data_IF_909429960786
#
_entry.id   IF_909429960786
#
_cell.length_a   1.000
_cell.length_b   1.000
_cell.length_c   1.000
_cell.angle_alpha   90.00
_cell.angle_beta   90.00
_cell.angle_gamma   90.00
#
_symmetry.space_group_name_H-M   'P 1'
#
loop_
_entity.id
_entity.type
_entity.pdbx_description
1 polymer ?
#
# COMPACT_ATOMS: atom_id res chain seq x y z
N UNK A 1 -27.81 5.08 4.95
CA UNK A 1 -27.18 4.68 5.01
C UNK A 1 -27.33 4.81 6.42
N UNK A 2 -27.11 3.65 7.36
CA UNK A 2 -26.50 3.55 8.98
C UNK A 2 -25.55 3.66 9.17
N UNK A 3 -25.04 4.76 10.20
CA UNK A 3 -24.00 4.94 10.39
C UNK A 3 -22.87 4.47 10.54
N UNK A 4 -21.69 4.56 9.75
CA UNK A 4 -20.19 3.63 9.86
C UNK A 4 -19.62 3.99 11.42
N UNK A 5 -19.35 2.82 12.04
CA UNK A 5 -18.37 3.01 13.19
C UNK A 5 -17.70 2.58 13.20
N UNK A 6 -17.52 1.30 13.03
CA UNK A 6 -15.73 0.69 12.34
C UNK A 6 -15.17 0.41 11.63
N UNK A 7 -13.75 -0.06 11.39
CA UNK A 7 -13.20 -0.05 9.84
C UNK A 7 -13.86 -1.36 9.26
N UNK A 8 -14.35 -2.18 10.10
CA UNK A 8 -14.39 -4.17 9.35
C UNK A 8 -16.07 -3.27 8.51
N UNK A 9 -16.81 -2.44 9.17
CA UNK A 9 -17.97 -2.06 8.33
C UNK A 9 -17.88 -1.88 6.99
N UNK A 10 -16.59 -0.88 6.61
CA UNK A 10 -16.03 -0.39 5.61
C UNK A 10 -15.71 -1.80 5.20
N UNK A 11 -15.06 -2.65 5.43
CA UNK A 11 -14.98 -3.68 4.88
C UNK A 11 -15.89 -4.74 4.18
N UNK A 12 -16.74 -4.49 4.97
CA UNK A 12 -18.14 -4.90 4.42
C UNK A 12 -19.05 -4.19 3.31
N UNK A 13 -18.74 -2.90 3.19
CA UNK A 13 -19.56 -1.83 2.39
C UNK A 13 -18.60 -2.50 1.32
N UNK A 14 -17.10 -2.44 1.25
CA UNK A 14 -16.39 -2.89 -0.24
C UNK A 14 -16.33 -4.29 -0.48
N UNK A 15 -17.31 -4.99 0.02
CA UNK A 15 -17.55 -6.16 -0.44
C UNK A 15 -18.68 -6.34 -1.53
N UNK A 16 -19.24 -5.11 -0.78
CA UNK A 16 -20.51 -5.03 -1.84
C UNK A 16 -20.90 -4.36 -2.88
N UNK A 17 -20.03 -3.38 -3.06
CA UNK A 17 -19.59 -2.60 -3.78
C UNK A 17 -18.69 -2.96 -4.94
N UNK A 18 -17.66 -3.84 -4.33
CA UNK A 18 -16.80 -3.86 -5.71
C UNK A 18 -16.87 -4.93 -6.12
N UNK A 19 -16.33 -5.48 -7.58
CA UNK A 19 -16.24 -6.34 -8.12
C UNK A 19 -15.78 -7.38 -7.78
N UNK A 20 -15.84 -8.91 -7.62
CA UNK A 20 -15.42 -10.03 -6.83
C UNK A 20 -13.71 -9.70 -6.88
N UNK A 21 -13.20 -9.58 -8.42
CA UNK A 21 -11.56 -9.53 -8.37
C UNK A 21 -11.12 -8.62 -7.64
N UNK A 22 -11.99 -7.60 -7.54
CA UNK A 22 -11.22 -6.42 -6.85
C UNK A 22 -11.04 -6.33 -5.69
N UNK A 23 -12.36 -6.76 -4.89
CA UNK A 23 -12.27 -7.35 -3.11
C UNK A 23 -11.16 -8.01 -2.94
N UNK A 24 -11.19 -9.42 -3.65
CA UNK A 24 -10.50 -10.26 -3.43
C UNK A 24 -9.26 -9.97 -3.62
N UNK A 25 -8.75 -9.55 -4.34
CA UNK A 25 -7.35 -8.56 -4.75
C UNK A 25 -6.72 -7.62 -3.31
N UNK A 26 -7.77 -7.05 -2.94
CA UNK A 26 -7.56 -6.43 -1.35
C UNK A 26 -7.40 -7.27 -0.13
N UNK A 27 -8.60 -8.10 -0.39
CA UNK A 27 -8.72 -9.10 1.10
C UNK A 27 -7.70 -10.28 0.74
N UNK A 28 -7.17 -10.69 -0.07
CA UNK A 28 -6.81 -11.64 0.02
C UNK A 28 -5.04 -11.84 0.50
N UNK A 29 -4.85 -12.89 1.50
CA UNK A 29 -3.84 -13.63 1.72
C UNK A 29 -2.55 -14.33 1.21
N UNK A 30 -1.77 -14.56 1.30
CA UNK A 30 -0.88 -16.09 0.80
C UNK A 30 -1.83 -17.01 1.10
N UNK A 31 -1.79 -18.44 0.12
CA UNK A 31 -2.38 -19.68 0.11
C UNK A 31 -3.34 -19.54 1.39
N UNK A 32 -3.38 -20.10 1.93
CA UNK A 32 -4.61 -20.93 3.12
C UNK A 32 -4.71 -19.41 4.52
N UNK A 33 -4.14 -18.49 3.76
CA UNK A 33 -4.27 -16.73 4.69
C UNK A 33 -4.29 -17.23 5.63
N UNK A 34 -2.88 -18.39 6.61
CA UNK A 34 -3.15 -18.66 8.17
C UNK A 34 -2.34 -16.80 8.85
N UNK A 35 -1.47 -16.34 8.00
CA UNK A 35 -0.86 -15.83 8.73
C UNK A 35 -2.14 -14.51 8.40
N UNK A 36 -2.82 -14.34 7.89
CA UNK A 36 -3.58 -12.91 7.31
C UNK A 36 -4.58 -12.73 8.87
N UNK A 37 -5.10 -14.05 8.91
CA UNK A 37 -6.27 -14.64 10.03
C UNK A 37 -5.44 -14.30 11.50
N UNK A 38 -3.78 -14.35 11.09
CA UNK A 38 -3.00 -14.37 12.66
C UNK A 38 -2.96 -13.22 12.83
N UNK A 39 -2.60 -11.89 11.80
CA UNK A 39 -2.62 -11.21 12.36
C UNK A 39 -4.13 -10.20 12.84
N UNK A 40 -4.77 -10.77 12.78
CA UNK A 40 -5.54 -9.89 13.57
C UNK A 40 -5.96 -10.92 15.37
N UNK A 41 -5.62 -12.11 15.35
CA UNK A 41 -5.63 -12.98 16.35
C UNK A 41 -4.86 -12.42 17.51
N UNK A 42 -3.43 -12.18 16.49
CA UNK A 42 -2.50 -11.93 17.81
C UNK A 42 -3.00 -10.73 18.64
N UNK A 43 -3.64 -9.39 18.01
CA UNK A 43 -3.72 -8.31 18.88
C UNK A 43 -4.83 -8.77 20.39
N UNK A 44 -5.84 -9.99 19.90
CA UNK A 44 -6.69 -10.02 20.89
C UNK A 44 -6.11 -10.58 22.40
N UNK A 45 -4.53 -11.35 21.50
CA UNK A 45 -3.72 -11.70 23.01
C UNK A 45 -2.97 -10.91 23.80
N UNK A 46 -3.27 -9.65 23.02
CA UNK A 46 -2.71 -8.54 24.37
C UNK A 46 -4.00 -7.65 25.07
N UNK A 47 -3.94 -7.88 26.26
CA UNK A 47 -4.67 -7.74 27.44
C UNK A 47 -3.67 -6.17 27.24
N UNK A 48 -4.98 -5.11 27.64
CA UNK A 48 -4.68 -4.24 28.56
C UNK A 48 -4.91 -4.01 29.97
N UNK A 49 -3.40 -3.11 30.95
CA UNK A 49 -3.61 -3.27 32.52
C UNK A 49 -4.32 -1.52 32.56
N UNK A 50 -4.90 -1.18 32.42
CA UNK A 50 -5.98 0.36 32.15
C UNK A 50 -5.40 0.88 33.57
N UNK A 51 -4.47 1.90 33.50
CA UNK A 51 -4.05 3.31 34.80
C UNK A 51 -5.86 3.80 35.45
N UNK A 52 -5.58 3.99 36.28
CA UNK A 52 -7.00 4.29 36.57
C UNK A 52 -6.73 5.75 37.49
N UNK A 53 -7.25 6.70 37.43
CA UNK A 53 -7.38 8.35 38.70
C UNK A 53 -5.84 8.84 38.09
N UNK A 54 -5.94 9.03 36.41
CA UNK A 54 -4.76 9.71 35.73
C UNK A 54 -5.63 10.59 34.85
N UNK A 55 -5.13 11.58 35.31
CA UNK A 55 -6.13 12.87 34.43
C UNK A 55 -5.55 12.56 32.98
N UNK A 56 -7.17 12.49 32.00
CA UNK A 56 -6.85 12.48 30.61
C UNK A 56 -8.27 13.25 29.96
N UNK A 57 -8.09 14.48 30.56
CA UNK A 57 -9.04 15.59 30.26
C UNK A 57 -8.56 16.04 29.12
N UNK A 58 -6.94 15.72 29.05
CA UNK A 58 -6.03 16.48 27.42
C UNK A 58 -5.02 15.10 26.76
N UNK A 59 -5.73 14.98 25.69
CA UNK A 59 -5.14 13.42 25.01
C UNK A 59 -4.48 14.16 23.87
N UNK A 60 -3.07 14.44 24.08
CA UNK A 60 -2.14 14.70 22.85
C UNK A 60 -1.75 13.09 22.27
N UNK A 61 -2.27 12.77 20.68
CA UNK A 61 -1.91 11.74 20.09
C UNK A 61 -0.21 11.83 19.34
N UNK A 62 -0.02 13.30 19.20
CA UNK A 62 0.99 14.12 18.01
C UNK A 62 2.16 12.85 18.60
N UNK A 63 2.84 13.05 17.37
CA UNK A 63 3.96 12.65 17.32
C UNK A 63 5.09 13.00 16.19
N UNK A 64 5.99 12.32 16.01
CA UNK A 64 7.29 12.76 14.54
C UNK A 64 7.49 11.02 14.17
N UNK A 65 7.48 11.01 12.53
CA UNK A 65 8.50 9.57 12.10
C UNK A 65 9.06 10.50 11.63
N UNK A 66 10.55 9.90 11.33
CA UNK A 66 12.14 10.59 10.66
C UNK A 66 11.82 11.95 11.03
N UNK A 67 11.28 12.88 11.95
CA UNK A 67 11.33 14.84 11.67
C UNK A 67 10.17 15.16 11.47
N UNK A 68 9.39 14.63 10.61
CA UNK A 68 7.91 14.70 10.65
C UNK A 68 6.74 14.74 11.49
N UNK A 69 6.13 15.52 11.56
CA UNK A 69 5.10 15.90 12.42
C UNK A 69 3.59 15.46 11.73
N UNK A 70 3.63 13.85 12.99
CA UNK A 70 1.66 13.53 12.93
C UNK A 70 0.69 13.86 13.98
N UNK A 71 -0.49 14.32 13.76
CA UNK A 71 -1.69 14.04 14.56
C UNK A 71 -1.51 12.89 15.41
N UNK A 72 -1.28 11.95 15.39
CA UNK A 72 -1.48 10.45 15.51
C UNK A 72 -0.39 9.38 14.98
N UNK A 73 -0.07 8.30 15.74
CA UNK A 73 0.50 7.48 15.33
C UNK A 73 0.26 6.76 15.01
N UNK A 74 -0.60 6.75 13.65
CA UNK A 74 -1.06 5.81 12.96
C UNK A 74 -0.86 6.80 11.12
N UNK A 75 -0.47 5.86 9.89
CA UNK A 75 0.47 6.28 8.79
C UNK A 75 -0.65 5.26 7.73
N UNK A 76 -0.65 5.84 6.86
CA UNK A 76 -1.00 5.26 5.63
C UNK A 76 -0.74 4.23 5.26
N UNK A 77 -0.52 2.78 4.87
CA UNK A 77 0.21 1.85 4.61
C UNK A 77 0.60 1.75 2.84
N UNK A 78 1.29 1.61 2.48
CA UNK A 78 1.73 0.95 1.27
C UNK A 78 0.73 -0.18 0.32
N UNK A 79 -0.85 0.27 -0.27
CA UNK A 79 -1.05 -0.37 -1.01
C UNK A 79 -1.08 -0.18 -2.52
N UNK A 80 -1.25 -0.33 -3.78
CA UNK A 80 -1.35 -0.25 -5.06
C UNK A 80 -2.73 -0.31 -5.23
N UNK A 81 -2.47 0.13 -6.71
CA UNK A 81 -4.15 -0.04 -7.81
C UNK A 81 -5.47 0.98 -7.12
N UNK A 82 -4.87 1.99 -6.28
CA UNK A 82 -6.31 2.38 -5.23
C UNK A 82 -7.60 2.90 -6.67
N UNK A 83 -7.66 3.02 -8.12
CA UNK A 83 -8.55 2.89 -8.98
C UNK A 83 -9.12 1.89 -9.03
N UNK A 84 -8.78 1.38 -8.74
CA UNK A 84 -9.64 -0.69 -8.91
C UNK A 84 -10.97 -0.45 -7.23
N UNK A 85 -10.45 0.36 -6.70
CA UNK A 85 -11.66 0.85 -5.39
C UNK A 85 -12.06 1.67 -5.75
N UNK A 86 -11.78 2.98 -6.20
CA UNK A 86 -12.53 4.37 -6.01
C UNK A 86 -11.76 5.42 -7.77
N UNK A 87 -12.25 5.92 -8.64
CA UNK A 87 -11.94 6.44 -9.65
C UNK A 87 -10.84 7.32 -9.53
N UNK A 88 -10.90 7.90 -8.55
CA UNK A 88 -10.29 9.16 -8.05
C UNK A 88 -8.43 8.80 -7.50
N UNK A 89 -8.58 6.87 -7.10
CA UNK A 89 -7.44 6.37 -6.48
C UNK A 89 -6.83 6.98 -5.14
N UNK A 90 -5.17 7.35 -5.85
CA UNK A 90 -4.16 7.81 -4.83
C UNK A 90 -4.18 8.67 -4.46
N UNK A 91 -4.92 9.93 -4.96
CA UNK A 91 -5.01 11.23 -4.95
C UNK A 91 -5.87 11.52 -3.47
N UNK A 92 -7.19 10.97 -4.13
CA UNK A 92 -8.55 11.48 -2.54
C UNK A 92 -7.54 10.67 -1.07
N UNK A 93 -6.45 9.31 -1.60
CA UNK A 93 -5.86 8.83 -0.38
C UNK A 93 -5.03 9.65 0.48
N UNK A 94 -4.14 10.70 -0.84
CA UNK A 94 -3.02 11.40 0.02
C UNK A 94 -3.90 13.01 0.25
N UNK A 95 -4.53 12.99 -0.15
CA UNK A 95 -6.07 14.37 0.09
C UNK A 95 -6.29 14.01 1.62
N UNK A 96 -6.93 13.14 2.12
CA UNK A 96 -7.06 12.38 3.40
C UNK A 96 -5.84 12.30 4.03
N UNK A 97 -4.83 11.68 4.13
CA UNK A 97 -3.65 12.30 4.68
C UNK A 97 -3.56 13.31 5.18
N UNK A 98 -3.59 13.99 4.25
CA UNK A 98 -3.55 15.51 4.14
C UNK A 98 -4.41 16.39 5.59
N UNK A 99 -5.65 15.94 5.29
CA UNK A 99 -7.10 16.28 5.92
C UNK A 99 -6.27 15.74 7.55
N UNK A 100 -6.40 14.66 7.62
CA UNK A 100 -5.58 14.38 8.75
C UNK A 100 -4.63 14.38 9.33
N UNK A 101 -3.62 15.32 8.55
CA UNK A 101 -2.39 15.30 9.09
C UNK A 101 -1.49 14.15 9.47
N UNK A 102 -1.32 13.66 8.64
CA UNK A 102 -0.54 12.45 8.82
C UNK A 102 0.00 11.65 7.37
N UNK A 103 1.23 10.91 7.55
CA UNK A 103 2.32 10.13 6.23
C UNK A 103 1.14 9.14 5.20
N UNK A 104 1.26 9.57 4.04
CA UNK A 104 0.56 8.77 3.53
C UNK A 104 2.15 7.65 2.40
N UNK A 105 2.26 6.45 2.72
CA UNK A 105 3.20 6.02 2.04
C UNK A 105 2.50 5.30 0.79
N UNK A 106 3.21 5.67 -0.32
CA UNK A 106 2.57 5.36 -2.03
C UNK A 106 3.32 4.44 -2.10
N UNK A 107 2.41 3.40 -2.82
CA UNK A 107 3.18 2.17 -3.39
C UNK A 107 3.65 3.14 -5.18
N UNK A 108 4.87 2.24 -5.28
CA UNK A 108 4.79 2.33 -6.82
C UNK A 108 4.62 1.53 -7.54
N UNK A 109 3.41 0.70 -7.30
CA UNK A 109 2.52 0.23 -8.11
C UNK A 109 1.06 1.04 -8.11
N UNK A 110 1.76 2.31 -7.80
CA UNK A 110 0.36 3.42 -7.88
C UNK A 110 -0.90 3.46 -9.07
N UNK A 111 -1.64 3.56 -8.94
CA UNK A 111 -2.81 3.57 -10.36
C UNK A 111 -2.49 5.11 -10.62
N UNK A 112 -2.35 6.38 -9.73
CA UNK A 112 -1.86 7.69 -10.12
C UNK A 112 -0.48 7.58 -10.31
N UNK A 113 -0.09 8.84 -11.11
CA UNK A 113 2.02 9.01 -11.13
C UNK A 113 2.04 9.15 -9.19
N UNK A 114 3.31 9.62 -9.07
CA UNK A 114 3.72 9.74 -7.95
C UNK A 114 3.81 11.37 -8.15
N UNK A 115 3.94 12.11 -9.37
CA UNK A 115 3.89 13.45 -9.87
C UNK A 115 2.29 13.66 -9.56
N UNK A 116 1.42 12.97 -10.43
CA UNK A 116 0.06 13.60 -9.67
C UNK A 116 -0.25 13.47 -8.57
N UNK A 117 0.16 12.15 -7.44
CA UNK A 117 -0.45 12.01 -5.99
C UNK A 117 0.32 13.53 -5.15
N UNK A 118 1.59 13.68 -5.77
CA UNK A 118 2.25 14.97 -5.28
C UNK A 118 1.58 16.13 -5.06
N UNK A 119 1.15 16.14 -6.48
CA UNK A 119 0.62 17.52 -6.90
C UNK A 119 -1.05 17.89 -6.08
N UNK A 120 -1.58 16.44 -5.66
CA UNK A 120 -3.08 16.26 -5.11
C UNK A 120 -3.14 17.57 -3.85
N UNK A 121 -1.86 17.11 -3.27
CA UNK A 121 -1.75 18.27 -2.00
C UNK A 121 -0.87 18.35 -0.96
N UNK A 122 -0.64 18.93 0.17
CA UNK A 122 0.41 19.41 0.86
C UNK A 122 0.94 18.32 1.90
N UNK A 123 0.75 16.78 1.88
CA UNK A 123 0.64 15.31 2.26
C UNK A 123 2.21 15.22 2.88
N UNK A 124 2.51 15.41 3.85
CA UNK A 124 3.76 14.15 4.20
C UNK A 124 4.06 12.81 3.21
N UNK A 125 4.90 12.33 2.17
CA UNK A 125 4.24 11.04 1.67
C UNK A 125 5.62 10.90 1.55
N UNK A 126 5.95 9.31 1.70
CA UNK A 126 7.03 8.33 1.40
C UNK A 126 6.34 7.29 0.44
N UNK A 127 7.79 7.03 -0.22
CA UNK A 127 7.93 5.87 -1.37
C UNK A 127 8.60 4.77 -1.13
N UNK A 128 7.07 3.66 -1.02
CA UNK A 128 7.25 2.34 -1.27
C UNK A 128 7.89 1.80 -2.53
N UNK A 129 9.02 1.08 -2.38
CA UNK A 129 9.59 0.62 -3.52
C UNK A 129 10.14 -0.72 -3.94
N UNK A 130 10.20 -1.21 -4.54
CA UNK A 130 11.35 -2.56 -5.14
C UNK A 130 12.50 -2.39 -5.35
N UNK A 131 13.26 -3.01 -5.43
CA UNK A 131 14.68 -3.21 -5.95
C UNK A 131 14.62 -3.74 -7.73
N UNK A 132 14.58 -3.35 -8.40
CA UNK A 132 14.27 -4.15 -9.91
C UNK A 132 15.17 -4.44 -10.72
N UNK A 133 15.77 -5.77 -11.19
CA UNK A 133 17.38 -6.10 -12.13
C UNK A 133 17.11 -4.76 -12.68
N UNK A 134 17.19 -4.14 -13.38
CA UNK A 134 17.34 -2.75 -14.07
C UNK A 134 17.21 -1.76 -13.03
N UNK A 135 18.74 -1.90 -12.28
CA UNK A 135 18.73 -0.34 -11.54
C UNK A 135 18.35 0.97 -11.92
N UNK A 136 18.70 1.19 -12.99
CA UNK A 136 18.37 2.25 -14.06
C UNK A 136 16.93 2.93 -13.30
N UNK A 137 16.24 2.15 -14.09
CA UNK A 137 14.34 2.45 -13.74
C UNK A 137 14.42 2.60 -11.85
N UNK A 138 15.04 1.96 -10.97
CA UNK A 138 14.99 2.08 -9.63
C UNK A 138 15.32 3.54 -9.39
N UNK A 139 16.21 3.43 -9.87
CA UNK A 139 16.96 5.13 -9.47
C UNK A 139 16.42 6.25 -10.31
N UNK A 140 16.04 5.98 -11.17
CA UNK A 140 14.87 6.93 -11.57
C UNK A 140 13.32 7.28 -11.09
N UNK A 141 12.88 6.26 -10.64
CA UNK A 141 12.11 6.19 -9.83
C UNK A 141 12.32 6.88 -8.35
N UNK A 142 13.55 6.87 -7.64
CA UNK A 142 13.85 7.75 -6.58
C UNK A 142 14.49 9.01 -6.89
N UNK A 143 14.29 9.56 -8.28
CA UNK A 143 15.01 10.47 -8.49
C UNK A 143 13.67 11.08 -8.76
N UNK A 144 12.77 10.93 -9.21
CA UNK A 144 11.73 11.22 -9.39
C UNK A 144 10.82 11.78 -8.21
N UNK A 145 11.02 10.81 -6.86
CA UNK A 145 10.31 10.71 -6.04
C UNK A 145 10.82 12.24 -5.41
N UNK A 146 12.42 12.19 -5.12
CA UNK A 146 12.99 13.61 -4.37
C UNK A 146 12.44 14.66 -5.12
N UNK A 147 12.64 14.89 -6.70
CA UNK A 147 11.56 15.69 -7.59
C UNK A 147 10.31 16.04 -6.72
N UNK A 148 9.87 15.19 -6.45
CA UNK A 148 8.21 15.64 -6.57
C UNK A 148 7.85 15.72 -4.56
N UNK A 149 9.38 15.67 -4.17
CA UNK A 149 9.47 16.34 -2.71
C UNK A 149 9.01 15.16 -1.25
N UNK A 150 8.90 13.35 -2.13
CA UNK A 150 8.56 12.93 -1.29
C UNK A 150 10.03 12.82 0.12
N UNK A 151 9.34 12.38 0.83
CA UNK A 151 10.61 12.78 2.21
C UNK A 151 10.91 11.38 3.07
N UNK A 152 10.86 10.01 2.26
CA UNK A 152 11.65 8.78 2.35
C UNK A 152 10.86 8.06 1.48
N UNK A 153 12.14 6.98 2.02
CA UNK A 153 11.67 5.68 0.96
C UNK A 153 11.42 4.55 1.88
N UNK A 154 10.66 3.67 1.17
CA UNK A 154 10.23 2.39 2.49
C UNK A 154 10.50 1.18 1.42
N UNK A 155 11.84 0.49 1.19
CA UNK A 155 12.21 -0.49 0.88
C UNK A 155 11.31 -1.97 0.98
N UNK A 156 10.40 -1.97 0.35
CA UNK A 156 9.85 -3.92 0.33
C UNK A 156 11.31 -4.68 0.14
N UNK A 157 11.65 -5.54 0.88
CA UNK A 157 12.31 -6.71 1.40
C UNK A 157 12.20 -8.11 1.31
N UNK A 158 10.48 -8.13 1.72
CA UNK A 158 10.02 -9.31 1.79
C UNK A 158 9.80 -10.00 0.15
N UNK A 159 9.41 -9.55 -0.60
CA UNK A 159 9.25 -10.00 -2.04
C UNK A 159 9.66 -10.29 -3.07
N UNK A 160 10.77 -11.05 -3.32
CA UNK A 160 12.07 -11.36 -4.08
C UNK A 160 11.12 -12.50 -5.34
N UNK A 161 9.87 -13.06 -4.42
CA UNK A 161 8.59 -13.45 -5.93
C UNK A 161 7.64 -12.88 -5.22
N UNK A 162 6.53 -12.87 -5.75
CA UNK A 162 5.10 -12.56 -5.47
C UNK A 162 4.62 -13.88 -4.33
N UNK A 163 4.32 -13.93 -3.56
CA UNK A 163 3.30 -14.85 -2.97
C UNK A 163 2.10 -15.14 -3.65
N UNK A 164 1.77 -16.53 -3.22
CA UNK A 164 0.93 -17.09 -3.86
C UNK A 164 -0.18 -16.81 -3.10
N UNK A 165 -1.09 -16.12 -4.23
CA UNK A 165 -2.31 -15.36 -3.73
C UNK A 165 -3.71 -16.09 -4.68
N UNK A 166 -4.31 -17.56 -4.08
CA UNK A 166 -5.14 -18.14 -4.89
C UNK A 166 -6.27 -17.51 -5.28
N UNK A 167 -7.06 -16.53 -4.65
CA UNK A 167 -8.13 -15.65 -5.28
C UNK A 167 -7.79 -15.34 -6.31
N UNK A 168 -6.49 -14.64 -6.49
CA UNK A 168 -6.20 -13.71 -7.81
C UNK A 168 -5.90 -14.87 -8.62
N UNK A 169 -5.39 -15.90 -8.52
CA UNK A 169 -5.47 -16.74 -9.32
C UNK A 169 -6.71 -17.42 -10.08
N UNK A 170 -7.81 -17.56 -9.00
CA UNK A 170 -8.76 -18.11 -9.58
C UNK A 170 -9.80 -16.88 -10.06
N UNK A 171 -9.66 -15.89 -10.00
CA UNK A 171 -9.81 -14.69 -10.34
C UNK A 171 -9.67 -14.15 -12.04
N UNK A 172 -8.20 -15.11 -12.21
CA UNK A 172 -7.28 -14.55 -13.07
C UNK A 172 -7.24 -13.08 -13.20
N UNK A 173 -6.78 -12.85 -11.72
CA UNK A 173 -6.73 -10.95 -11.70
C UNK A 173 -5.61 -10.65 -12.74
N UNK A 174 -6.02 -9.41 -13.77
CA UNK A 174 -5.06 -8.44 -14.46
C UNK A 174 -5.14 -7.20 -13.59
N UNK A 175 -3.25 -7.14 -13.73
CA UNK A 175 -3.13 -5.71 -13.29
C UNK A 175 -3.36 -4.68 -14.20
N UNK A 176 -3.55 -3.66 -14.10
CA UNK A 176 -3.44 -2.76 -14.67
C UNK A 176 -2.30 -2.24 -15.12
N UNK A 177 -1.87 -1.23 -16.24
CA UNK A 177 -0.68 -0.85 -16.73
C UNK A 177 -0.23 0.39 -15.31
N UNK A 178 0.83 0.02 -14.88
CA UNK A 178 1.71 0.58 -14.44
C UNK A 178 2.43 2.23 -14.56
N UNK A 179 1.61 3.16 -14.47
CA UNK A 179 1.70 4.41 -15.57
C UNK A 179 2.98 4.96 -14.45
N UNK A 180 3.38 4.91 -13.40
CA UNK A 180 4.31 4.92 -13.25
C UNK A 180 5.40 4.58 -13.79
N UNK A 181 5.71 3.81 -14.87
CA UNK A 181 6.39 3.02 -15.87
C UNK A 181 6.55 3.38 -17.53
N UNK A 182 5.47 3.91 -17.24
CA UNK A 182 5.34 4.10 -19.01
C UNK A 182 6.78 4.68 -19.73
N UNK A 183 6.92 4.12 -20.96
CA UNK A 183 8.04 4.53 -21.44
C UNK A 183 9.42 3.72 -20.82
N UNK A 184 9.09 2.92 -19.68
CA UNK A 184 10.46 2.93 -19.18
C UNK A 184 10.99 1.51 -19.64
N UNK A 185 9.68 0.54 -19.78
CA UNK A 185 9.73 -1.18 -20.10
C UNK A 185 8.74 -0.96 -20.97
N UNK A 186 8.66 -2.36 -21.86
CA UNK A 186 7.57 -2.56 -22.84
C UNK A 186 6.86 -3.54 -21.37
N UNK A 187 5.27 -3.03 -21.29
CA UNK A 187 4.59 -3.87 -20.38
C UNK A 187 3.92 -4.69 -21.19
N UNK A 188 4.41 -5.63 -22.28
CA UNK A 188 3.82 -6.64 -22.70
C UNK A 188 3.35 -7.85 -21.45
N UNK A 189 2.00 -8.18 -21.56
CA UNK A 189 1.54 -8.94 -20.43
C UNK A 189 1.78 -10.81 -21.05
N UNK A 190 2.97 -10.73 -20.21
CA UNK A 190 3.26 -12.46 -21.26
C UNK A 190 2.66 -13.20 -20.50
N UNK A 191 2.00 -14.04 -21.35
CA UNK A 191 1.02 -15.08 -20.81
C UNK A 191 1.28 -15.86 -19.98
N UNK A 192 1.22 -15.84 -18.90
CA UNK A 192 1.26 -16.60 -17.56
C UNK A 192 0.20 -17.63 -17.33
N UNK A 193 0.58 -18.65 -16.84
CA UNK A 193 -0.34 -20.27 -16.24
C UNK A 193 -0.88 -19.05 -14.84
N UNK A 194 -0.47 -18.08 -14.47
CA UNK A 194 -0.36 -17.40 -13.07
C UNK A 194 -1.86 -16.14 -12.86
N UNK A 195 -1.65 -15.65 -11.91
CA UNK A 195 -2.17 -14.22 -11.82
C UNK A 195 -1.31 -13.39 -12.54
N UNK A 196 -2.09 -12.67 -13.36
CA UNK A 196 -1.38 -11.34 -14.64
C UNK A 196 -1.18 -10.28 -13.10
N UNK A 197 -0.79 -10.44 -12.39
CA UNK A 197 0.45 -9.49 -11.23
C UNK A 197 1.85 -9.86 -11.67
N UNK A 198 2.04 -11.01 -11.97
CA UNK A 198 3.35 -11.73 -12.03
C UNK A 198 4.08 -10.78 -13.28
N UNK A 199 3.00 -10.64 -13.99
CA UNK A 199 3.88 -10.26 -15.54
C UNK A 199 4.10 -8.44 -15.69
N UNK A 200 3.73 -7.85 -14.18
CA UNK A 200 4.67 -6.33 -14.22
C UNK A 200 5.46 -6.37 -13.23
N UNK A 201 6.52 -7.65 -12.81
CA UNK A 201 7.56 -7.69 -11.83
C UNK A 201 8.33 -8.77 -12.97
N UNK A 202 8.88 -7.59 -13.89
CA UNK A 202 9.86 -8.67 -14.61
C UNK A 202 11.09 -8.73 -13.92
N UNK A 203 11.48 -9.75 -12.65
CA UNK A 203 12.67 -10.48 -12.02
C UNK A 203 12.59 -9.46 -10.67
N UNK A 204 12.36 -9.23 -9.38
CA UNK A 204 12.96 -8.85 -8.42
C UNK A 204 14.44 -9.41 -8.51
N UNK A 205 15.61 -8.80 -8.28
CA UNK A 205 16.83 -9.85 -7.87
C UNK A 205 17.09 -8.75 -6.65
N UNK A 206 16.63 -9.94 -5.70
CA UNK A 206 17.56 -9.53 -4.33
C UNK A 206 18.07 -11.38 -4.05
N UNK A 207 19.08 -11.55 -4.57
CA UNK A 207 20.05 -13.16 -4.20
C UNK A 207 20.99 -11.90 -2.86
N UNK A 208 20.15 -12.44 -2.03
CA UNK A 208 21.28 -11.95 -0.71
C UNK A 208 21.96 -13.27 -0.44
N UNK A 209 23.06 -13.02 -0.74
CA UNK A 209 24.55 -13.82 -0.77
C UNK A 209 24.31 -14.21 0.56
N UNK A 210 23.86 -15.18 0.98
CA UNK A 210 24.26 -15.70 2.27
C UNK A 210 26.04 -15.75 2.51
N UNK A 211 26.67 -15.21 3.61
CA UNK A 211 28.19 -15.25 3.62
C UNK A 211 27.91 -16.22 4.61
#
# INVERSE_FOLDING_TARGET
MDQIVNVNEFQELAKQALPKMFYDFYSGGAEDQHTLKENVEAFRRIIFRPRVLVDVSKIDMSTKILGYPISAPIVIAPTGNHQLAHPEGETVTANAAAACNTIMIVSYMASCTIEEVASSCNAVRFLQLYVYKRRDVTAQMVKRAEKAGFKAIVLTVDVPRLGRREADIKNKMVSPQLRNFEGLFSTEVLPSEGSGVECNIPYLAMKFSAT
#
